data_IF_977770615043
#
_entry.id   IF_977770615043
#
_cell.length_a   1.000
_cell.length_b   1.000
_cell.length_c   1.000
_cell.angle_alpha   90.00
_cell.angle_beta   90.00
_cell.angle_gamma   90.00
#
_symmetry.space_group_name_H-M   'P 1'
#
loop_
_entity.id
_entity.type
_entity.pdbx_description
1 polymer ?
#
# COMPACT_ATOMS: atom_id res chain seq x y z
N UNK A 1 17.03 -10.79 -46.01
CA UNK A 1 18.34 -11.12 -45.16
C UNK A 1 18.48 -11.59 -44.26
N UNK A 2 19.23 -12.92 -43.65
CA UNK A 2 19.41 -13.82 -42.62
C UNK A 2 20.19 -13.02 -41.45
N UNK A 3 20.93 -13.70 -40.80
CA UNK A 3 20.84 -13.09 -39.19
C UNK A 3 22.01 -12.97 -38.95
N UNK A 4 22.48 -12.25 -38.07
CA UNK A 4 24.04 -11.53 -37.79
C UNK A 4 24.38 -10.62 -36.91
N UNK A 5 23.35 -10.15 -35.71
CA UNK A 5 23.64 -9.41 -34.80
C UNK A 5 23.73 -10.46 -33.46
N UNK A 6 25.01 -10.91 -32.85
CA UNK A 6 25.19 -11.14 -31.09
C UNK A 6 25.70 -9.82 -30.63
N UNK A 7 25.19 -10.34 -29.20
CA UNK A 7 25.83 -9.52 -28.37
C UNK A 7 25.32 -7.92 -27.29
N UNK A 8 25.74 -7.74 -26.46
CA UNK A 8 26.43 -8.32 -25.57
C UNK A 8 25.75 -8.57 -24.15
N UNK A 9 25.95 -9.24 -23.18
CA UNK A 9 26.87 -10.60 -23.06
C UNK A 9 26.73 -11.14 -21.35
N UNK A 10 25.79 -12.44 -21.38
CA UNK A 10 26.06 -12.92 -20.03
C UNK A 10 27.51 -13.29 -19.77
N UNK A 11 27.77 -12.89 -19.03
CA UNK A 11 28.79 -12.96 -18.42
C UNK A 11 28.91 -12.94 -16.97
N UNK A 12 28.25 -13.43 -15.81
CA UNK A 12 28.89 -13.58 -14.45
C UNK A 12 28.57 -14.80 -13.97
N UNK A 13 29.56 -15.81 -13.68
CA UNK A 13 29.65 -17.20 -13.32
C UNK A 13 30.68 -16.58 -11.78
N UNK A 14 30.63 -16.17 -10.29
CA UNK A 14 31.50 -17.42 -9.53
C UNK A 14 30.56 -17.14 -8.04
N UNK A 15 30.03 -18.23 -7.98
CA UNK A 15 30.10 -18.87 -6.45
C UNK A 15 29.73 -17.67 -5.24
N UNK A 16 28.30 -17.69 -5.06
CA UNK A 16 27.39 -16.98 -3.79
C UNK A 16 26.03 -16.29 -4.42
N UNK A 17 25.24 -16.84 -5.49
CA UNK A 17 24.32 -15.94 -5.52
C UNK A 17 23.05 -17.46 -5.43
N UNK A 18 22.79 -17.79 -4.11
CA UNK A 18 21.78 -19.29 -4.21
C UNK A 18 20.39 -18.40 -3.48
N UNK A 19 20.10 -17.37 -3.98
CA UNK A 19 18.66 -16.55 -3.48
C UNK A 19 18.90 -15.25 -3.88
N UNK A 20 18.91 -15.05 -5.15
CA UNK A 20 18.39 -14.00 -6.05
C UNK A 20 16.75 -14.32 -6.60
N UNK A 21 15.99 -13.13 -6.63
CA UNK A 21 14.43 -13.25 -6.56
C UNK A 21 14.13 -12.27 -7.74
N UNK A 22 14.00 -12.43 -9.06
CA UNK A 22 13.68 -11.70 -10.46
C UNK A 22 12.10 -11.03 -10.23
N UNK A 23 11.25 -10.12 -10.20
CA UNK A 23 10.19 -9.90 -10.30
C UNK A 23 9.80 -8.60 -11.13
N UNK A 24 8.21 -8.68 -11.35
CA UNK A 24 8.38 -7.77 -12.96
C UNK A 24 7.62 -6.67 -11.95
N UNK A 25 8.13 -5.11 -12.24
CA UNK A 25 7.59 -4.10 -11.81
C UNK A 25 6.70 -3.28 -13.07
N UNK A 26 5.31 -2.51 -12.57
CA UNK A 26 4.47 -2.04 -13.49
C UNK A 26 4.88 -0.96 -13.06
N UNK A 27 5.05 0.23 -13.96
CA UNK A 27 5.38 1.79 -13.80
C UNK A 27 4.20 2.57 -14.58
N UNK A 28 3.63 3.21 -13.85
CA UNK A 28 1.98 3.93 -14.34
C UNK A 28 2.68 5.68 -15.25
N UNK A 29 2.20 5.95 -16.00
CA UNK A 29 2.57 6.93 -16.55
C UNK A 29 2.04 8.23 -15.76
N UNK A 30 1.05 7.86 -15.18
CA UNK A 30 0.22 9.18 -14.25
C UNK A 30 -0.06 8.42 -12.65
N UNK A 31 -0.11 9.30 -11.75
CA UNK A 31 -0.52 9.07 -10.30
C UNK A 31 -2.47 8.78 -10.79
N UNK A 32 -2.79 8.25 -9.32
CA UNK A 32 -4.03 8.21 -9.25
C UNK A 32 -5.15 7.14 -9.70
N UNK A 33 -6.24 7.57 -9.86
CA UNK A 33 -7.85 6.14 -9.89
C UNK A 33 -7.49 5.72 -11.20
N UNK A 34 -7.02 5.86 -12.03
CA UNK A 34 -7.11 5.31 -13.54
C UNK A 34 -6.00 3.74 -13.67
N UNK A 35 -5.19 3.89 -12.40
CA UNK A 35 -4.28 2.57 -12.46
C UNK A 35 -5.19 1.61 -11.15
N UNK A 36 -6.19 2.12 -10.70
CA UNK A 36 -6.85 1.16 -9.95
C UNK A 36 -6.95 -0.35 -9.87
N UNK A 37 -7.18 -0.80 -11.13
CA UNK A 37 -7.82 -1.52 -11.69
C UNK A 37 -6.71 -3.01 -11.80
N UNK A 38 -5.82 -1.79 -12.16
CA UNK A 38 -4.11 -2.65 -12.62
C UNK A 38 -3.85 -3.33 -11.59
N UNK A 39 -4.12 -2.21 -9.89
CA UNK A 39 -3.76 -2.19 -8.88
C UNK A 39 -4.36 -4.00 -8.26
N UNK A 40 -5.63 -3.86 -8.67
CA UNK A 40 -6.54 -5.18 -8.22
C UNK A 40 -6.11 -6.38 -8.87
N UNK A 41 -5.75 -6.25 -9.72
CA UNK A 41 -5.04 -7.45 -10.84
C UNK A 41 -4.12 -7.48 -10.10
N UNK A 42 -2.74 -7.16 -9.36
CA UNK A 42 -1.59 -7.33 -9.32
C UNK A 42 -2.20 -7.61 -7.94
N UNK A 43 -2.88 -6.91 -6.84
CA UNK A 43 -3.74 -8.13 -5.53
C UNK A 43 -4.30 -9.68 -5.82
N UNK A 44 -4.92 -9.39 -6.96
CA UNK A 44 -5.16 -11.11 -7.58
C UNK A 44 -3.84 -12.30 -7.43
N UNK A 45 -2.79 -11.43 -8.48
CA UNK A 45 -2.01 -12.24 -8.94
C UNK A 45 -0.60 -12.78 -7.16
N UNK A 46 -0.91 -11.75 -6.25
CA UNK A 46 -0.55 -11.41 -5.15
C UNK A 46 -0.78 -12.99 -4.07
N UNK A 47 -2.51 -12.99 -4.12
CA UNK A 47 -3.20 -13.98 -3.75
C UNK A 47 -2.52 -15.78 -4.10
N UNK A 48 -2.98 -15.32 -5.70
CA UNK A 48 -2.15 -16.88 -5.93
C UNK A 48 -0.46 -17.14 -5.85
N UNK A 49 0.31 -16.25 -5.72
CA UNK A 49 1.63 -16.34 -4.74
C UNK A 49 1.74 -16.53 -3.72
N UNK A 50 0.47 -17.26 -2.96
CA UNK A 50 0.41 -17.41 -1.40
C UNK A 50 0.27 -16.23 -0.35
N UNK A 51 0.42 -15.05 -0.89
CA UNK A 51 -0.10 -13.85 -0.07
C UNK A 51 -1.38 -14.02 0.79
N UNK A 52 -1.17 -13.98 2.17
CA UNK A 52 -2.64 -14.14 3.05
C UNK A 52 -2.64 -13.10 3.82
N UNK A 53 -1.75 -12.10 3.92
CA UNK A 53 -2.37 -10.66 4.59
C UNK A 53 -2.71 -9.70 3.75
N UNK A 54 -3.51 -8.70 2.96
CA UNK A 54 -4.16 -7.64 2.17
C UNK A 54 -4.10 -6.35 2.77
N UNK A 55 -3.55 -5.10 2.63
CA UNK A 55 -4.03 -4.10 3.28
C UNK A 55 -3.98 -2.82 1.93
N UNK A 56 -5.31 -2.38 2.34
CA UNK A 56 -5.59 -1.35 0.98
C UNK A 56 -6.37 -0.09 1.46
N UNK A 57 -6.21 1.22 1.26
CA UNK A 57 -6.71 2.01 1.86
C UNK A 57 -7.62 2.66 0.98
N UNK A 58 -8.75 3.17 1.45
CA UNK A 58 -9.69 3.24 1.13
C UNK A 58 -10.42 4.25 1.69
N UNK A 59 -10.72 6.10 1.41
CA UNK A 59 -11.05 6.61 1.64
C UNK A 59 -13.07 6.69 1.95
N UNK A 60 -13.75 6.53 0.87
CA UNK A 60 -14.68 6.02 1.04
C UNK A 60 -15.65 4.75 1.13
N UNK A 61 -14.08 3.92 0.54
CA UNK A 61 -14.38 2.00 0.94
C UNK A 61 -14.75 1.67 -0.68
N UNK A 62 -15.31 2.90 -1.20
CA UNK A 62 -15.34 2.21 -2.98
C UNK A 62 -14.33 1.43 -3.18
N UNK A 63 -12.76 1.55 -3.75
CA UNK A 63 -11.60 0.28 -3.94
C UNK A 63 -12.02 -0.58 -3.10
N UNK A 64 -12.15 -0.69 -1.69
CA UNK A 64 -11.84 -1.68 -0.31
C UNK A 64 -13.02 -2.52 -1.11
N UNK A 65 -14.10 -1.97 -1.44
CA UNK A 65 -15.26 -2.89 -1.89
C UNK A 65 -15.12 -3.91 -3.21
N UNK A 66 -14.51 -2.96 -3.82
CA UNK A 66 -13.81 -3.68 -5.61
C UNK A 66 -13.16 -4.88 -5.08
N UNK A 67 -11.91 -4.54 -4.28
CA UNK A 67 -10.79 -5.47 -3.77
C UNK A 67 -11.33 -6.93 -2.76
N UNK A 68 -12.72 -6.55 -1.80
CA UNK A 68 -13.50 -7.33 -1.38
C UNK A 68 -14.22 -8.46 -2.31
N UNK A 69 -14.47 -7.48 -3.37
CA UNK A 69 -15.60 -8.59 -4.33
C UNK A 69 -14.22 -9.50 -4.97
N UNK A 70 -13.85 -9.04 -5.81
CA UNK A 70 -12.23 -9.93 -6.22
C UNK A 70 -11.67 -10.89 -5.61
N UNK A 71 -11.39 -10.60 -4.10
CA UNK A 71 -10.88 -11.56 -3.54
C UNK A 71 -12.04 -12.33 -2.69
N UNK A 72 -13.11 -12.00 -2.57
CA UNK A 72 -14.11 -13.19 -2.08
C UNK A 72 -13.83 -14.48 -1.92
N UNK A 73 -13.91 -15.20 -0.97
CA UNK A 73 -13.74 -16.88 -1.21
C UNK A 73 -12.43 -17.20 -1.25
N UNK A 74 -11.04 -16.22 -1.10
CA UNK A 74 -9.91 -17.05 -1.67
C UNK A 74 -8.75 -16.94 -0.35
N UNK A 75 -9.70 -16.89 0.96
CA UNK A 75 -8.81 -17.43 2.13
C UNK A 75 -8.23 -16.60 2.84
N UNK A 76 -7.94 -14.94 2.08
CA UNK A 76 -6.98 -14.08 2.43
C UNK A 76 -8.23 -13.08 3.40
N UNK A 77 -7.18 -12.34 4.15
CA UNK A 77 -6.96 -11.68 5.08
C UNK A 77 -7.06 -10.06 4.49
N UNK A 78 -8.12 -9.47 4.26
CA UNK A 78 -8.26 -8.36 3.37
C UNK A 78 -8.70 -7.23 4.47
N UNK A 79 -7.86 -6.02 5.32
CA UNK A 79 -7.92 -4.78 5.64
C UNK A 79 -7.72 -4.00 4.95
N UNK A 80 -9.22 -3.03 5.12
CA UNK A 80 -9.48 -1.85 4.30
C UNK A 80 -9.45 -0.63 5.29
N UNK A 81 -8.47 0.23 4.91
CA UNK A 81 -7.78 1.23 5.96
C UNK A 81 -8.71 3.05 5.44
N UNK A 82 -9.78 3.32 5.92
CA UNK A 82 -10.18 4.47 5.81
C UNK A 82 -9.33 5.86 6.66
N UNK A 83 -9.73 6.95 6.45
CA UNK A 83 -9.69 7.84 7.11
C UNK A 83 -10.21 7.72 8.83
N UNK A 84 -9.67 8.65 9.35
CA UNK A 84 -10.81 8.54 10.99
C UNK A 84 -11.94 9.67 10.58
N UNK A 85 -12.82 9.25 11.40
CA UNK A 85 -13.96 9.81 11.15
C UNK A 85 -14.02 11.39 11.53
N UNK A 86 -12.96 12.07 12.15
CA UNK A 86 -12.68 13.42 12.00
C UNK A 86 -11.89 14.63 10.61
N UNK A 87 -11.42 13.53 10.36
CA UNK A 87 -10.14 13.76 9.24
C UNK A 87 -10.50 14.86 7.94
N UNK A 88 -11.60 14.58 7.86
CA UNK A 88 -12.53 15.59 6.89
C UNK A 88 -12.66 17.01 7.51
N UNK A 89 -13.56 16.62 8.77
CA UNK A 89 -14.05 17.35 9.49
C UNK A 89 -14.64 17.17 10.94
N UNK A 90 -15.34 18.17 11.91
CA UNK A 90 -15.84 17.63 12.37
C UNK A 90 -16.87 16.35 12.73
N UNK A 91 -16.88 15.34 13.24
CA UNK A 91 -18.08 14.21 12.78
C UNK A 91 -18.31 13.37 11.75
N UNK A 92 -17.37 14.04 10.60
CA UNK A 92 -17.78 13.45 9.45
C UNK A 92 -17.33 12.04 8.80
N UNK A 93 -17.67 10.94 9.09
CA UNK A 93 -17.69 10.08 8.19
C UNK A 93 -17.33 9.86 6.97
N UNK A 94 -15.97 9.69 6.09
CA UNK A 94 -16.28 9.66 4.51
C UNK A 94 -16.39 8.54 4.16
N UNK A 95 -16.40 6.89 4.98
CA UNK A 95 -16.34 6.19 5.06
C UNK A 95 -18.02 5.63 4.34
N UNK A 96 -18.33 5.07 3.31
CA UNK A 96 -19.73 4.88 3.05
C UNK A 96 -20.35 3.63 3.50
N UNK A 97 -21.65 3.54 4.36
CA UNK A 97 -22.01 2.23 4.54
C UNK A 97 -22.09 1.27 3.53
N UNK A 98 -22.48 1.40 2.35
CA UNK A 98 -22.78 0.36 1.36
C UNK A 98 -21.37 -0.45 1.24
N UNK A 99 -20.33 0.15 1.08
CA UNK A 99 -18.96 0.04 0.97
C UNK A 99 -18.80 -0.52 1.95
N UNK A 100 -18.96 -0.30 2.81
CA UNK A 100 -18.69 -1.16 4.80
C UNK A 100 -19.51 -2.84 4.42
N UNK A 101 -20.51 -2.39 4.34
CA UNK A 101 -21.15 -3.73 4.23
C UNK A 101 -20.88 -4.73 3.14
N UNK A 102 -20.53 -4.23 1.60
CA UNK A 102 -19.90 -5.08 0.92
C UNK A 102 -18.67 -5.88 1.26
N UNK A 103 -17.53 -5.26 2.23
CA UNK A 103 -16.08 -5.46 2.81
C UNK A 103 -16.48 -6.52 3.11
N UNK A 104 -17.33 -6.25 4.49
CA UNK A 104 -17.48 -7.14 5.60
C UNK A 104 -18.57 -8.44 5.07
N UNK A 105 -19.59 -8.53 4.15
CA UNK A 105 -20.10 -9.51 3.35
C UNK A 105 -18.76 -9.95 2.80
N UNK A 106 -17.88 -9.35 2.30
CA UNK A 106 -17.40 -10.58 1.74
C UNK A 106 -16.16 -11.49 2.68
N UNK A 107 -16.57 -11.01 3.89
CA UNK A 107 -14.84 -11.56 4.76
C UNK A 107 -13.69 -10.79 5.60
N UNK A 108 -14.09 -9.44 4.78
CA UNK A 108 -12.84 -8.23 4.61
C UNK A 108 -12.94 -7.64 5.62
N UNK A 109 -11.94 -6.72 6.48
CA UNK A 109 -12.30 -6.03 7.72
C UNK A 109 -11.89 -4.54 7.26
N UNK A 110 -12.85 -3.50 8.04
CA UNK A 110 -12.47 -2.19 7.65
C UNK A 110 -11.87 -1.34 9.27
N UNK A 111 -10.87 -0.35 8.98
CA UNK A 111 -10.05 0.26 10.10
C UNK A 111 -9.93 1.57 9.48
N UNK A 112 -10.62 2.03 10.35
CA UNK A 112 -10.83 4.18 10.31
C UNK A 112 -9.48 4.42 11.10
N UNK A 113 -8.73 5.04 10.75
CA UNK A 113 -7.42 5.22 11.33
C UNK A 113 -6.61 6.89 11.24
N UNK A 114 -6.16 7.37 12.38
CA UNK A 114 -5.76 8.49 12.21
C UNK A 114 -4.05 8.43 11.44
N UNK A 115 -4.01 8.84 10.65
CA UNK A 115 -2.74 8.91 9.53
C UNK A 115 -1.87 9.11 10.50
N UNK A 116 -0.55 8.27 10.51
CA UNK A 116 0.40 8.24 11.60
C UNK A 116 1.20 9.49 11.21
N UNK A 117 1.53 10.01 9.65
CA UNK A 117 2.87 11.53 9.32
C UNK A 117 1.76 12.44 9.28
N UNK A 118 0.25 12.51 10.02
CA UNK A 118 -0.81 13.79 9.54
C UNK A 118 -1.27 14.24 11.07
N UNK A 119 -2.17 13.82 11.71
CA UNK A 119 -2.80 14.80 12.28
C UNK A 119 -2.27 16.23 13.45
N UNK A 120 -1.30 15.52 14.40
CA UNK A 120 -1.03 16.35 15.86
C UNK A 120 0.11 16.90 14.84
N UNK A 121 0.64 16.47 13.89
CA UNK A 121 2.34 17.15 13.89
C UNK A 121 1.66 18.16 12.38
N UNK A 122 0.81 17.89 11.84
CA UNK A 122 0.42 19.13 10.96
C UNK A 122 -0.41 20.37 11.20
N UNK A 123 -1.01 20.26 12.54
CA UNK A 123 -1.64 20.83 13.58
C UNK A 123 -0.44 21.65 14.38
N UNK A 124 0.44 21.22 14.73
CA UNK A 124 1.35 22.01 15.80
C UNK A 124 2.31 22.76 14.36
N UNK A 125 2.63 22.15 13.06
CA UNK A 125 3.46 22.91 11.66
C UNK A 125 2.36 23.93 11.86
N UNK A 126 1.33 23.75 11.77
CA UNK A 126 0.60 24.79 11.07
C UNK A 126 0.39 26.08 11.93
N UNK A 127 0.27 25.65 13.54
CA UNK A 127 0.71 27.00 14.56
C UNK A 127 1.70 27.73 14.28
N UNK A 128 2.97 26.92 14.66
CA UNK A 128 4.23 27.00 15.03
C UNK A 128 5.20 26.97 13.70
N UNK A 129 4.72 26.59 12.35
CA UNK A 129 5.54 27.56 11.58
C UNK A 129 6.94 26.43 11.14
N UNK A 130 6.90 25.15 11.84
CA UNK A 130 7.84 24.19 12.37
C UNK A 130 8.14 23.12 11.28
N UNK A 131 9.17 22.24 11.15
CA UNK A 131 9.05 20.84 10.57
C UNK A 131 9.16 19.42 11.47
N UNK A 132 8.22 18.97 11.42
CA UNK A 132 7.72 17.69 12.41
C UNK A 132 8.55 16.35 11.71
N UNK A 133 9.29 15.53 12.82
CA UNK A 133 10.09 14.31 12.61
C UNK A 133 9.24 13.36 11.13
N UNK A 134 7.56 13.25 11.71
CA UNK A 134 6.88 12.51 11.02
C UNK A 134 6.50 13.13 9.71
N UNK A 135 6.49 14.75 9.62
CA UNK A 135 6.50 15.10 7.79
C UNK A 135 7.38 14.84 7.14
N UNK A 136 8.66 15.07 8.02
CA UNK A 136 10.00 14.35 7.21
C UNK A 136 10.07 13.22 6.79
N UNK A 137 9.54 11.87 7.48
CA UNK A 137 9.92 10.86 6.63
C UNK A 137 8.70 11.04 6.02
N UNK A 138 6.89 11.34 6.12
CA UNK A 138 6.21 11.36 5.25
C UNK A 138 6.63 12.17 3.52
N UNK A 139 7.22 12.84 3.86
CA UNK A 139 7.68 13.70 2.65
C UNK A 139 8.92 12.81 1.73
N UNK A 140 9.78 12.33 2.97
CA UNK A 140 11.03 11.20 2.04
C UNK A 140 10.15 9.87 1.54
N UNK A 141 9.57 9.18 1.95
CA UNK A 141 8.71 8.34 1.24
C UNK A 141 7.78 8.92 -0.07
N UNK A 142 7.53 10.15 0.28
CA UNK A 142 6.81 10.27 -0.99
C UNK A 142 7.71 10.65 -2.19
N UNK A 143 9.10 10.77 -2.50
CA UNK A 143 10.49 10.32 -3.22
C UNK A 143 10.04 9.22 -3.83
N UNK A 144 9.38 8.41 -3.28
CA UNK A 144 8.82 6.84 -3.84
C UNK A 144 7.53 6.80 -4.34
N UNK A 145 7.07 7.92 -3.97
CA UNK A 145 5.46 7.75 -4.60
C UNK A 145 4.60 8.26 -3.46
N UNK A 146 3.15 8.82 -3.19
CA UNK A 146 2.39 9.15 -2.60
C UNK A 146 1.45 7.98 -2.11
N UNK A 147 1.48 7.23 -2.93
CA UNK A 147 0.65 5.82 -3.04
C UNK A 147 1.91 4.81 -1.72
N UNK A 148 3.55 4.70 -2.03
CA UNK A 148 4.36 3.95 -0.97
C UNK A 148 3.91 4.77 0.21
N UNK A 149 4.38 6.07 0.24
CA UNK A 149 3.71 6.53 1.73
C UNK A 149 2.66 5.77 2.51
N UNK A 150 1.65 5.78 1.90
CA UNK A 150 0.35 5.27 2.13
C UNK A 150 0.69 3.83 2.46
N UNK A 151 1.35 3.19 1.53
CA UNK A 151 1.23 1.60 1.80
C UNK A 151 1.87 2.12 3.24
N UNK A 152 2.60 2.25 3.54
CA UNK A 152 3.64 2.22 4.91
C UNK A 152 2.70 2.71 6.08
N UNK A 153 1.90 3.58 5.87
CA UNK A 153 1.36 4.15 7.05
C UNK A 153 0.20 2.57 7.62
N UNK A 154 -0.28 2.33 6.41
CA UNK A 154 -1.91 1.81 6.52
C UNK A 154 -1.65 0.20 7.18
N UNK A 155 -0.47 -0.22 6.55
CA UNK A 155 0.32 -1.65 7.01
C UNK A 155 0.76 -1.29 8.90
N UNK A 156 1.09 -0.32 9.04
CA UNK A 156 1.53 -0.03 10.74
C UNK A 156 -0.06 0.43 10.64
N UNK A 157 -1.00 0.96 11.01
CA UNK A 157 -2.19 1.43 11.45
C UNK A 157 -3.22 -0.25 11.89
N UNK A 158 -2.79 -0.94 10.44
CA UNK A 158 -3.60 -2.47 10.72
C UNK A 158 -2.69 -3.53 11.53
N UNK A 159 -1.72 -3.17 11.88
CA UNK A 159 -0.76 -3.92 13.16
C UNK A 159 -1.15 -3.54 14.42
N UNK A 160 -0.73 -2.20 14.36
CA UNK A 160 -1.64 -1.17 15.66
C UNK A 160 -3.06 -1.75 16.29
N UNK A 161 -4.02 -2.04 15.28
CA UNK A 161 -5.23 -2.62 15.68
C UNK A 161 -5.10 -4.16 15.82
N UNK A 162 -4.09 -5.17 15.59
CA UNK A 162 -3.96 -6.25 15.49
C UNK A 162 -4.97 -7.04 14.22
N UNK A 163 -5.01 -6.11 13.30
CA UNK A 163 -5.64 -7.04 12.03
C UNK A 163 -4.46 -7.71 11.39
N UNK A 164 -3.21 -7.62 11.41
CA UNK A 164 -2.47 -8.46 10.84
C UNK A 164 -1.31 -8.53 11.63
N UNK A 165 -0.82 -9.79 11.37
CA UNK A 165 0.40 -9.86 12.33
C UNK A 165 1.75 -8.86 12.06
N UNK A 166 2.36 -9.11 13.17
CA UNK A 166 3.60 -8.41 12.84
C UNK A 166 5.12 -9.37 12.06
N UNK A 167 6.13 -8.38 11.69
CA UNK A 167 7.13 -9.55 11.11
C UNK A 167 6.81 -10.25 9.87
N UNK A 168 5.72 -10.16 9.90
CA UNK A 168 5.04 -10.83 8.12
C UNK A 168 4.85 -10.28 6.71
N UNK A 169 5.09 -10.83 5.55
CA UNK A 169 5.12 -9.94 4.27
C UNK A 169 3.21 -9.95 4.31
N UNK A 170 3.07 -8.56 3.98
CA UNK A 170 1.92 -8.32 3.59
C UNK A 170 2.06 -7.31 2.20
N UNK A 171 1.03 -7.73 1.42
CA UNK A 171 0.27 -7.07 0.41
C UNK A 171 -0.31 -5.44 0.51
N UNK A 172 0.27 -4.29 0.23
CA UNK A 172 -0.15 -3.53 0.48
C UNK A 172 -0.24 -2.43 -0.75
N UNK A 173 -1.54 -1.77 -0.86
CA UNK A 173 -2.19 -0.51 -1.61
C UNK A 173 -2.52 0.41 -1.71
N UNK A 174 -2.34 1.35 -2.04
CA UNK A 174 -2.24 2.69 -1.92
C UNK A 174 -2.44 3.20 -3.00
N UNK A 175 -3.12 4.95 -3.02
CA UNK A 175 -2.52 5.99 -4.57
C UNK A 175 -2.65 7.49 -3.61
N UNK A 176 -2.43 7.88 -5.17
CA UNK A 176 -2.62 9.35 -4.74
C UNK A 176 -4.33 10.30 -5.14
N UNK A 177 -4.26 10.96 -4.11
CA UNK A 177 -5.96 11.59 -4.03
C UNK A 177 -6.67 10.70 -4.02
N UNK A 178 -7.02 10.05 -4.66
CA UNK A 178 -8.66 8.81 -4.92
C UNK A 178 -7.95 7.82 -5.35
N UNK A 179 -8.53 6.35 -5.50
CA UNK A 179 -8.31 5.24 -5.73
C UNK A 179 -6.59 4.54 -5.72
N UNK A 180 -5.68 3.76 -6.29
CA UNK A 180 -5.11 3.06 -6.64
C UNK A 180 -4.18 3.08 -7.55
N UNK A 181 -2.50 3.26 -6.98
CA UNK A 181 -1.19 3.45 -8.07
C UNK A 181 -0.24 3.08 -7.74
N UNK A 182 -0.34 2.48 -6.57
CA UNK A 182 0.69 1.77 -6.09
C UNK A 182 0.60 0.55 -4.85
N UNK A 183 1.18 -0.65 -5.25
CA UNK A 183 1.07 -1.88 -4.69
C UNK A 183 2.82 -2.40 -4.41
N UNK A 184 2.88 -2.94 -3.41
CA UNK A 184 3.85 -2.93 -2.55
C UNK A 184 3.90 -4.35 -1.63
N UNK A 185 5.35 -4.64 -1.27
CA UNK A 185 5.52 -5.95 -0.35
C UNK A 185 6.07 -5.32 0.92
N UNK A 186 5.48 -5.54 1.96
CA UNK A 186 6.04 -4.99 3.21
C UNK A 186 6.35 -6.15 3.78
N UNK A 187 7.49 -6.04 4.94
CA UNK A 187 7.52 -7.02 6.27
C UNK A 187 6.82 -5.69 7.70
N UNK A 188 6.16 -6.16 7.68
CA UNK A 188 4.72 -5.38 8.53
C UNK A 188 5.47 -5.34 10.05
N UNK A 189 4.98 -3.53 10.84
CA UNK A 189 5.80 -3.38 12.01
C UNK A 189 4.69 -2.62 12.20
N UNK A 190 4.97 -2.27 13.71
CA UNK A 190 3.59 -1.69 14.72
C UNK A 190 4.26 -0.02 14.56
N UNK A 191 3.60 0.72 14.44
CA UNK A 191 4.04 2.22 14.22
C UNK A 191 5.05 2.34 15.40
N UNK A 192 4.95 1.89 16.51
CA UNK A 192 5.93 2.22 17.81
C UNK A 192 7.79 1.56 17.43
N UNK A 193 7.61 0.46 16.21
CA UNK A 193 8.70 0.22 15.58
C UNK A 193 9.03 0.51 14.59
N UNK A 194 8.95 1.70 13.78
CA UNK A 194 9.20 2.00 12.16
C UNK A 194 9.69 1.64 11.97
N UNK A 195 11.20 1.44 12.71
CA UNK A 195 12.35 1.86 12.02
C UNK A 195 13.10 -0.12 11.63
N UNK A 196 12.32 -0.86 11.92
CA UNK A 196 11.79 -2.49 11.52
C UNK A 196 11.16 -2.28 10.43
N UNK A 197 10.01 -1.76 10.18
CA UNK A 197 9.35 -1.73 9.00
C UNK A 197 10.17 -2.06 7.84
N UNK A 198 9.68 -2.76 6.87
CA UNK A 198 11.17 -2.92 5.58
C UNK A 198 9.94 -3.09 4.46
N UNK A 199 10.28 -2.25 3.11
CA UNK A 199 9.75 -1.99 2.06
C UNK A 199 10.20 -3.31 1.26
N UNK A 200 10.20 -4.39 0.33
CA UNK A 200 10.36 -5.61 0.49
C UNK A 200 10.48 -5.95 -1.02
N UNK A 201 9.51 -5.20 -1.47
CA UNK A 201 9.33 -5.40 -3.09
C UNK A 201 8.45 -3.78 -3.61
N UNK A 202 8.77 -3.31 -4.54
CA UNK A 202 7.49 -2.66 -5.23
C UNK A 202 6.97 -2.90 -6.76
N UNK A 203 5.57 -3.24 -6.62
CA UNK A 203 5.30 -4.07 -8.02
C UNK A 203 4.56 -3.49 -8.87
N UNK A 204 4.11 -2.37 -8.17
CA UNK A 204 3.47 -1.07 -9.29
C UNK A 204 3.61 0.16 -8.31
N UNK A 205 4.12 1.26 -8.93
CA UNK A 205 4.24 2.93 -9.11
C UNK A 205 3.90 3.74 -10.12
N UNK A 206 3.43 4.83 -9.70
CA UNK A 206 3.82 5.89 -10.93
C UNK A 206 5.42 5.96 -11.46
N UNK A 207 5.76 6.08 -12.01
CA UNK A 207 7.26 6.62 -12.90
C UNK A 207 7.50 8.11 -13.12
N UNK A 208 6.16 9.03 -12.73
CA UNK A 208 6.40 10.25 -13.11
C UNK A 208 5.89 10.89 -13.21
N UNK A 209 5.42 12.30 -13.24
CA UNK A 209 5.97 13.62 -12.59
C UNK A 209 6.21 13.26 -11.18
#
# INVERSE_FOLDING_TARGET
MDPSAPSPTTVFSRQGVESMLKRETWYFNKPGPANTEACLTLMEKAVEEGFRHLVAASTTGESGAAAARRLAGKGVNLVVVGHSVGFKGPNIDEFLPEHHETIIGAGGRVLKATILTHSLETSIAEQFKGSAPTLLIANTLRRLGQGLKVCVEIVMEAVDAGLIPEEEEVVAVGGTARGWDTVAVIKSAASKRFLKLAVLEIRAKPRGD
#
